data_IF_419457981065
#
_entry.id   IF_419457981065
#
_cell.length_a   1.000
_cell.length_b   1.000
_cell.length_c   1.000
_cell.angle_alpha   90.00
_cell.angle_beta   90.00
_cell.angle_gamma   90.00
#
_symmetry.space_group_name_H-M   'P 1'
#
loop_
_entity.id
_entity.type
_entity.pdbx_description
1 polymer ?
#
# COMPACT_ATOMS: atom_id res chain seq x y z
N UNK A 1 -0.37 10.11 -3.04
CA UNK A 1 0.10 8.86 -3.13
C UNK A 1 0.95 8.86 -2.06
N UNK A 2 1.35 7.19 -1.95
CA UNK A 2 2.43 6.97 -1.46
C UNK A 2 3.18 5.63 -2.08
N UNK A 3 4.55 5.15 -1.40
CA UNK A 3 4.73 4.04 -2.39
C UNK A 3 4.99 2.68 -1.24
N UNK A 4 4.50 2.10 -1.72
CA UNK A 4 4.50 -0.15 -0.86
C UNK A 4 6.50 0.34 -0.46
N UNK A 5 6.41 -0.18 1.34
CA UNK A 5 7.62 -0.64 1.66
C UNK A 5 7.56 -1.76 2.54
N UNK A 6 8.65 -2.32 2.48
CA UNK A 6 8.75 -3.63 3.16
C UNK A 6 10.41 -4.21 3.92
N UNK A 7 10.34 -4.78 4.16
CA UNK A 7 12.54 -5.88 4.60
C UNK A 7 12.87 -5.55 3.07
N UNK A 8 14.36 -5.49 3.05
CA UNK A 8 15.71 -5.52 2.33
C UNK A 8 15.42 -6.38 1.38
N UNK A 9 14.78 -7.04 0.10
CA UNK A 9 15.21 -8.03 -0.24
C UNK A 9 13.76 -9.15 -0.53
N UNK A 10 13.02 -8.73 0.09
CA UNK A 10 11.52 -9.00 -0.13
C UNK A 10 10.88 -8.35 -1.58
N UNK A 11 9.86 -8.88 -2.40
CA UNK A 11 9.08 -8.23 -3.28
C UNK A 11 7.17 -7.94 -2.52
N UNK A 12 7.58 -8.59 -1.56
CA UNK A 12 6.04 -8.47 -1.14
C UNK A 12 5.94 -9.09 0.49
N UNK A 13 5.21 -7.63 0.97
CA UNK A 13 5.40 -7.61 2.46
C UNK A 13 4.14 -7.11 3.60
N UNK A 14 3.05 -8.58 3.72
CA UNK A 14 2.29 -8.17 4.02
C UNK A 14 1.40 -9.24 5.30
N UNK A 15 0.50 -8.61 6.30
CA UNK A 15 0.41 -9.62 7.46
C UNK A 15 -0.86 -10.62 7.06
N UNK A 16 -2.00 -11.08 8.29
CA UNK A 16 -2.49 -11.95 7.77
C UNK A 16 -4.26 -11.15 7.57
N UNK A 17 -3.85 -10.04 7.15
CA UNK A 17 -5.58 -9.34 7.06
C UNK A 17 -4.49 -8.90 5.63
N UNK A 18 -4.20 -8.97 4.92
CA UNK A 18 -3.66 -8.42 3.63
C UNK A 18 -3.05 -7.25 3.76
N UNK A 19 -2.69 -6.42 5.00
CA UNK A 19 -2.27 -4.97 4.76
C UNK A 19 -0.90 -4.76 4.39
N UNK A 20 -0.71 -3.66 3.97
CA UNK A 20 1.06 -3.39 3.52
C UNK A 20 0.90 -2.19 4.71
N UNK A 21 2.72 -1.83 4.46
CA UNK A 21 3.00 -0.25 5.02
C UNK A 21 4.06 0.16 3.66
N UNK A 22 3.84 1.47 3.86
CA UNK A 22 3.82 2.81 2.89
C UNK A 22 4.94 3.89 3.51
N UNK A 23 5.80 4.08 2.23
CA UNK A 23 6.80 5.62 2.35
C UNK A 23 5.58 6.84 1.77
N UNK A 24 4.55 7.55 2.65
CA UNK A 24 4.24 8.63 2.27
C UNK A 24 5.69 9.86 1.49
N UNK A 25 5.13 10.42 0.69
CA UNK A 25 6.29 11.35 -0.07
C UNK A 25 6.19 12.64 1.24
N UNK A 26 5.70 13.12 1.99
CA UNK A 26 5.78 14.34 2.75
C UNK A 26 7.03 13.34 4.24
N UNK A 27 7.09 12.38 4.47
CA UNK A 27 7.55 11.44 5.38
C UNK A 27 9.12 11.60 4.83
N UNK A 28 10.06 12.53 5.78
CA UNK A 28 11.56 12.81 5.90
C UNK A 28 11.86 12.04 6.37
N UNK A 29 11.66 11.52 7.88
CA UNK A 29 12.59 10.60 8.79
C UNK A 29 12.27 8.74 8.65
N UNK A 30 11.19 8.40 7.53
CA UNK A 30 11.20 7.37 7.06
C UNK A 30 12.59 6.73 5.83
N UNK A 31 12.59 5.39 6.11
CA UNK A 31 13.73 5.32 5.33
C UNK A 31 13.44 3.55 4.42
N UNK A 32 11.89 3.76 4.00
CA UNK A 32 11.55 3.06 2.83
C UNK A 32 11.33 1.47 3.23
N UNK A 33 11.49 1.44 4.46
CA UNK A 33 11.51 0.27 5.19
C UNK A 33 9.96 -0.77 5.49
N UNK A 34 10.56 -1.83 6.48
CA UNK A 34 9.38 -2.62 7.51
C UNK A 34 9.00 -1.54 8.47
N UNK A 35 9.75 -0.47 8.84
CA UNK A 35 9.18 0.42 9.97
C UNK A 35 8.69 1.30 9.85
N UNK A 36 8.67 2.04 8.71
CA UNK A 36 8.34 3.72 8.35
C UNK A 36 6.84 3.94 8.61
N UNK A 37 5.96 2.79 8.14
CA UNK A 37 4.31 2.79 8.69
C UNK A 37 3.82 1.89 9.61
N UNK A 38 2.75 2.05 9.99
CA UNK A 38 1.92 1.56 10.23
C UNK A 38 1.29 0.84 9.40
N UNK A 39 0.33 -0.50 9.92
CA UNK A 39 0.15 -1.26 8.66
C UNK A 39 -1.23 -0.46 8.00
N UNK A 40 -1.57 -0.61 6.88
CA UNK A 40 -2.43 0.20 6.18
C UNK A 40 -3.50 -1.28 5.42
N UNK A 41 -4.32 -1.04 6.00
CA UNK A 41 -5.84 -2.05 4.89
C UNK A 41 -5.65 -1.50 3.44
N UNK A 42 -6.02 -2.33 2.91
CA UNK A 42 -5.95 -2.34 1.30
C UNK A 42 -7.86 -2.57 1.29
N UNK A 43 -8.26 -1.73 -0.16
CA UNK A 43 -9.62 -2.01 -0.59
C UNK A 43 -9.85 -2.94 -1.43
N UNK A 44 -10.33 -4.21 -1.25
CA UNK A 44 -10.37 -5.02 -2.21
C UNK A 44 -12.01 -4.72 -3.14
N UNK A 45 -11.55 -5.37 -4.45
CA UNK A 45 -13.06 -5.11 -5.16
C UNK A 45 -14.59 -5.82 -4.84
N UNK A 46 -13.84 -6.92 -4.29
CA UNK A 46 -14.79 -7.81 -3.38
C UNK A 46 -14.73 -8.48 -2.23
N UNK A 47 -15.33 -8.21 -1.12
CA UNK A 47 -14.67 -8.87 0.29
C UNK A 47 -15.67 -9.59 0.98
N UNK A 48 -16.06 -10.92 1.68
CA UNK A 48 -16.78 -11.35 1.88
C UNK A 48 -15.81 -12.20 3.15
N UNK A 49 -16.93 -12.93 3.68
CA UNK A 49 -16.17 -14.14 5.01
C UNK A 49 -15.44 -14.96 4.45
N UNK A 50 -14.27 -15.33 4.57
CA UNK A 50 -13.11 -15.77 4.20
C UNK A 50 -13.18 -16.56 1.97
N UNK A 51 -14.22 -15.39 1.41
CA UNK A 51 -14.49 -15.35 -0.12
C UNK A 51 -14.08 -13.86 -0.65
N UNK A 52 -13.43 -13.75 -1.62
CA UNK A 52 -13.39 -12.36 -2.19
C UNK A 52 -12.07 -12.62 -3.54
N UNK A 53 -12.15 -11.42 -3.92
CA UNK A 53 -10.79 -10.78 -4.54
C UNK A 53 -9.29 -10.48 -3.23
N UNK A 54 -8.60 -10.81 -4.06
CA UNK A 54 -7.24 -10.12 -3.16
C UNK A 54 -6.44 -9.79 -4.28
N UNK A 55 -5.72 -8.60 -3.75
CA UNK A 55 -4.96 -8.39 -4.94
C UNK A 55 -3.58 -7.40 -4.09
N UNK A 56 -2.77 -7.82 -3.60
CA UNK A 56 -1.59 -7.15 -2.60
C UNK A 56 -0.96 -6.42 -3.49
N UNK A 57 -1.11 -5.23 -2.97
CA UNK A 57 0.10 -4.06 -3.77
C UNK A 57 1.55 -4.73 -3.12
N UNK A 58 2.05 -4.84 -4.07
CA UNK A 58 4.02 -5.00 -3.62
C UNK A 58 4.77 -3.99 -3.52
N UNK A 59 5.61 -3.98 -2.91
CA UNK A 59 7.11 -3.17 -2.79
C UNK A 59 7.31 -2.35 -3.53
N UNK A 60 7.30 -0.80 -3.71
CA UNK A 60 7.44 -0.48 -4.90
C UNK A 60 6.31 0.15 -5.96
N UNK A 61 5.56 -0.31 -5.14
CA UNK A 61 3.87 0.59 -5.95
C UNK A 61 3.65 1.31 -5.39
N UNK A 62 2.82 2.13 -6.39
CA UNK A 62 2.07 3.73 -6.15
C UNK A 62 0.95 3.21 -5.30
N UNK A 63 0.69 3.47 -4.34
CA UNK A 63 -1.08 3.30 -3.79
C UNK A 63 -1.50 4.79 -3.69
N UNK A 64 -2.54 5.36 -3.80
CA UNK A 64 -3.68 5.85 -3.23
C UNK A 64 -4.37 5.55 -1.84
N UNK A 65 -3.69 6.62 -1.30
CA UNK A 65 -3.86 6.47 0.56
C UNK A 65 -5.22 7.55 0.41
N UNK A 66 -6.38 7.09 1.46
CA UNK A 66 -7.50 7.91 1.83
C UNK A 66 -7.41 7.92 3.39
N UNK A 67 -7.83 8.94 3.57
CA UNK A 67 -7.69 9.40 5.60
C UNK A 67 -9.50 9.06 5.68
N UNK A 68 -9.42 8.59 6.55
CA UNK A 68 -11.02 7.90 7.55
C UNK A 68 -11.37 9.74 8.12
N UNK A 69 -12.59 10.07 7.83
CA UNK A 69 -12.96 10.95 8.30
C UNK A 69 -12.06 12.05 8.19
N UNK A 70 -11.05 12.00 7.09
CA UNK A 70 -9.92 13.01 7.10
C UNK A 70 -8.54 13.32 8.18
N UNK A 71 -8.84 12.53 8.93
CA UNK A 71 -7.60 12.02 10.22
C UNK A 71 -6.47 11.41 8.80
N UNK A 72 -5.64 12.13 9.80
CA UNK A 72 -3.98 11.32 9.18
C UNK A 72 -3.77 10.18 9.79
N UNK A 73 -4.06 10.15 11.03
CA UNK A 73 -3.71 8.60 11.60
C UNK A 73 -4.77 7.69 11.43
N UNK A 74 -5.80 7.45 10.25
CA UNK A 74 -6.54 6.55 9.89
C UNK A 74 -6.06 6.78 8.38
N UNK A 75 -5.23 6.22 8.13
CA UNK A 75 -4.98 5.55 6.64
C UNK A 75 -5.67 4.46 6.15
N UNK A 76 -5.65 4.35 4.82
CA UNK A 76 -6.88 3.51 4.04
C UNK A 76 -6.23 3.59 2.49
N UNK A 77 -5.56 2.36 1.89
CA UNK A 77 -5.51 2.29 0.58
C UNK A 77 -6.52 2.08 -0.31
N UNK A 78 -6.55 3.16 -1.08
CA UNK A 78 -8.24 2.81 -1.76
C UNK A 78 -7.79 2.18 -3.28
N UNK A 79 -6.48 2.62 -3.55
CA UNK A 79 -6.39 2.03 -5.22
C UNK A 79 -5.16 1.75 -5.41
N UNK A 80 -4.38 1.54 -6.26
CA UNK A 80 -3.45 1.34 -6.81
C UNK A 80 -3.22 2.27 -8.04
N UNK A 81 -2.16 3.00 -8.37
CA UNK A 81 -1.84 3.56 -9.77
C UNK A 81 -0.47 3.31 -10.32
N UNK A 82 -0.43 3.53 -11.67
CA UNK A 82 0.74 3.09 -12.73
C UNK A 82 1.36 4.25 -12.82
N UNK A 83 2.56 4.96 -13.59
CA UNK A 83 3.52 6.08 -13.77
C UNK A 83 4.38 5.73 -14.71
N UNK A 84 5.61 6.24 -14.63
CA UNK A 84 6.36 6.53 -15.47
C UNK A 84 7.55 5.52 -15.11
N UNK A 85 7.41 4.93 -13.70
CA UNK A 85 8.73 3.71 -13.44
C UNK A 85 7.81 2.63 -13.33
N UNK A 86 6.80 2.30 -13.02
CA UNK A 86 5.49 1.70 -13.18
C UNK A 86 4.54 1.44 -14.59
N UNK A 87 5.18 1.02 -16.15
CA UNK A 87 3.85 1.66 -16.82
C UNK A 87 2.50 0.24 -16.85
N UNK A 88 1.91 1.11 -17.28
CA UNK A 88 0.89 -0.02 -18.09
C UNK A 88 1.00 -0.95 -18.72
N UNK A 89 0.40 -1.97 -17.78
CA UNK A 89 0.70 -3.19 -19.29
C UNK A 89 1.16 -3.76 -20.99
N UNK A 90 -0.10 -2.88 -21.21
CA UNK A 90 -0.41 -2.66 -22.98
C UNK A 90 0.19 -1.18 -22.77
N UNK A 91 1.00 -1.21 -24.23
CA UNK A 91 1.42 0.53 -25.20
C UNK A 91 -0.24 0.83 -25.96
#
# INVERSE_FOLDING_TARGET
SAVVTGPKGEEIHCDEYGRVKVQFHWDREGQADDKTSCWLRVSSAWAGAQYGGIAIPRIGMEVLVTFLEGDPDQPLISGCLYHKENTVPYA
#
